data_IF_283306657665
#
_entry.id   IF_283306657665
#
_cell.length_a   1.000
_cell.length_b   1.000
_cell.length_c   1.000
_cell.angle_alpha   90.00
_cell.angle_beta   90.00
_cell.angle_gamma   90.00
#
_symmetry.space_group_name_H-M   'P 1'
#
loop_
_entity.id
_entity.type
_entity.pdbx_description
1 polymer ?
#
# COMPACT_ATOMS: atom_id res chain seq x y z
N UNK A 1 -45.75 -17.06 26.44
CA UNK A 1 -45.09 -15.80 26.93
C UNK A 1 -43.75 -15.83 25.94
N UNK A 2 -44.05 -15.36 24.44
CA UNK A 2 -43.06 -15.21 22.91
C UNK A 2 -41.72 -14.64 23.19
N UNK A 3 -40.76 -14.61 22.94
CA UNK A 3 -40.23 -13.80 22.47
C UNK A 3 -38.38 -14.61 21.22
N UNK A 4 -39.02 -14.39 19.95
CA UNK A 4 -37.48 -15.23 19.29
C UNK A 4 -36.11 -14.65 19.02
N UNK A 5 -35.71 -15.34 18.76
CA UNK A 5 -33.96 -15.41 18.64
C UNK A 5 -33.63 -14.79 17.56
N UNK A 6 -32.80 -13.88 17.83
CA UNK A 6 -32.46 -13.01 16.94
C UNK A 6 -31.22 -13.44 16.30
N UNK A 7 -31.33 -13.86 14.70
CA UNK A 7 -30.73 -14.00 13.88
C UNK A 7 -29.30 -13.35 13.58
N UNK A 8 -28.33 -14.20 13.55
CA UNK A 8 -26.82 -13.07 13.20
C UNK A 8 -26.54 -14.18 12.04
N UNK A 9 -27.18 -14.65 10.65
CA UNK A 9 -26.63 -14.96 9.60
C UNK A 9 -26.78 -14.25 8.37
N UNK A 10 -26.43 -12.82 8.67
CA UNK A 10 -26.57 -12.05 7.57
C UNK A 10 -25.31 -11.23 6.77
N UNK A 11 -23.98 -11.02 7.44
CA UNK A 11 -23.09 -10.48 7.21
C UNK A 11 -22.32 -10.73 6.28
N UNK A 12 -21.82 -11.91 5.79
CA UNK A 12 -21.03 -12.15 4.36
C UNK A 12 -22.09 -12.20 3.72
N UNK A 13 -22.84 -13.11 3.14
CA UNK A 13 -23.58 -12.85 1.95
C UNK A 13 -24.05 -11.48 1.74
N UNK A 14 -24.32 -10.64 2.91
CA UNK A 14 -24.97 -9.62 2.72
C UNK A 14 -23.41 -8.55 2.40
N UNK A 15 -22.24 -8.67 2.61
CA UNK A 15 -21.43 -8.01 2.12
C UNK A 15 -20.85 -8.31 0.27
N UNK A 16 -21.04 -9.70 -0.04
CA UNK A 16 -21.01 -9.86 -1.78
C UNK A 16 -22.11 -9.45 -2.33
N UNK A 17 -23.12 -9.83 -1.46
CA UNK A 17 -24.66 -8.92 -2.50
C UNK A 17 -24.27 -7.59 -2.86
N UNK A 18 -24.03 -6.89 -0.97
CA UNK A 18 -24.10 -5.22 -1.17
C UNK A 18 -22.92 -4.78 -2.31
N UNK A 19 -21.56 -5.68 -2.68
CA UNK A 19 -20.30 -5.15 -3.54
C UNK A 19 -20.75 -5.65 -5.17
N UNK A 20 -21.71 -6.34 -5.21
CA UNK A 20 -22.84 -7.03 -6.36
C UNK A 20 -23.30 -5.80 -6.70
N UNK A 21 -24.04 -5.43 -5.64
CA UNK A 21 -25.05 -4.15 -6.05
C UNK A 21 -24.65 -3.15 -5.95
N UNK A 22 -23.38 -2.55 -5.25
CA UNK A 22 -22.37 -1.77 -5.16
C UNK A 22 -21.52 -0.92 -6.73
N UNK A 23 -21.23 -2.15 -7.41
CA UNK A 23 -20.58 -2.35 -8.26
C UNK A 23 -21.44 -1.73 -9.84
N UNK A 24 -22.51 -2.55 -9.87
CA UNK A 24 -23.74 -2.06 -10.39
C UNK A 24 -23.90 -0.52 -10.63
N UNK A 25 -23.90 -0.06 -9.32
CA UNK A 25 -24.96 1.40 -9.06
C UNK A 25 -23.69 2.17 -9.55
N UNK A 26 -22.02 2.06 -8.95
CA UNK A 26 -20.88 2.45 -9.74
C UNK A 26 -20.77 3.26 -10.92
N UNK A 27 -21.11 2.01 -11.74
CA UNK A 27 -21.06 1.90 -13.32
C UNK A 27 -22.14 2.35 -13.73
N UNK A 28 -23.28 2.45 -13.29
CA UNK A 28 -24.63 3.36 -13.48
C UNK A 28 -24.78 4.94 -13.43
N UNK A 29 -23.78 5.20 -12.39
CA UNK A 29 -23.86 6.45 -12.00
C UNK A 29 -22.31 7.50 -12.72
N UNK A 30 -21.04 6.50 -13.20
CA UNK A 30 -20.24 6.93 -14.34
C UNK A 30 -20.37 7.52 -15.25
N UNK A 31 -21.55 6.80 -16.07
CA UNK A 31 -22.23 7.45 -17.06
C UNK A 31 -22.04 8.55 -17.29
N UNK A 32 -21.23 9.41 -18.27
CA UNK A 32 -21.41 10.85 -18.21
C UNK A 32 -22.60 11.89 -18.58
N UNK A 33 -23.94 11.41 -18.98
CA UNK A 33 -25.03 11.98 -18.84
C UNK A 33 -25.88 11.91 -18.04
N UNK A 34 -26.29 12.93 -17.28
CA UNK A 34 -27.60 13.06 -15.95
C UNK A 34 -29.07 12.28 -16.67
N UNK A 35 -28.97 12.43 -17.97
CA UNK A 35 -30.52 11.63 -18.30
C UNK A 35 -30.88 10.08 -18.11
N UNK A 36 -29.91 9.45 -17.97
CA UNK A 36 -30.12 7.81 -17.65
C UNK A 36 -30.79 7.68 -16.36
N UNK A 37 -29.88 8.73 -15.59
CA UNK A 37 -29.89 8.58 -14.04
C UNK A 37 -31.67 8.61 -13.45
N UNK A 38 -32.83 9.82 -14.60
CA UNK A 38 -33.55 10.05 -14.22
C UNK A 38 -34.85 8.99 -15.22
N UNK A 39 -34.41 8.26 -15.95
CA UNK A 39 -35.14 7.37 -17.08
C UNK A 39 -35.57 6.32 -16.04
N UNK A 40 -37.04 6.42 -15.79
CA UNK A 40 -37.66 4.86 -15.76
C UNK A 40 -37.50 3.83 -16.30
N UNK A 41 -36.88 3.81 -17.35
CA UNK A 41 -36.97 2.19 -18.25
C UNK A 41 -35.57 2.10 -17.68
N UNK A 42 -34.88 2.83 -17.99
CA UNK A 42 -33.18 2.62 -17.45
C UNK A 42 -32.56 2.50 -15.90
N UNK A 43 -33.87 2.77 -14.99
CA UNK A 43 -33.85 2.53 -13.46
C UNK A 43 -34.15 1.11 -13.45
N UNK A 44 -35.17 0.63 -14.02
CA UNK A 44 -35.64 -0.98 -14.58
C UNK A 44 -34.94 -1.71 -15.01
N UNK A 45 -34.18 -1.33 -15.75
CA UNK A 45 -32.96 -2.14 -16.62
C UNK A 45 -31.71 -2.33 -15.51
N UNK A 46 -31.43 -1.01 -14.84
CA UNK A 46 -30.38 -1.17 -13.24
C UNK A 46 -30.81 -2.15 -12.48
N UNK A 47 -32.22 -2.33 -12.06
CA UNK A 47 -33.17 -3.19 -11.11
C UNK A 47 -32.78 -5.05 -11.23
N UNK A 48 -32.96 -4.96 -12.66
CA UNK A 48 -32.71 -6.25 -12.87
C UNK A 48 -31.52 -6.86 -12.88
N UNK A 49 -30.62 -5.57 -13.52
CA UNK A 49 -29.11 -6.14 -13.61
C UNK A 49 -28.52 -6.43 -12.09
N UNK A 50 -28.85 -5.57 -11.05
CA UNK A 50 -28.86 -5.80 -9.65
C UNK A 50 -29.23 -6.99 -9.30
N UNK A 51 -29.96 -7.19 -9.12
CA UNK A 51 -31.22 -8.31 -9.15
C UNK A 51 -30.27 -9.36 -9.64
N UNK A 52 -30.10 -10.05 -10.55
CA UNK A 52 -29.58 -11.03 -11.47
C UNK A 52 -28.22 -11.03 -11.19
N UNK A 53 -27.17 -9.56 -10.85
CA UNK A 53 -25.67 -9.74 -9.92
C UNK A 53 -25.80 -10.47 -8.54
N UNK A 54 -27.21 -9.95 -7.90
CA UNK A 54 -26.79 -10.71 -6.37
C UNK A 54 -27.34 -12.16 -6.32
N UNK A 55 -28.43 -12.19 -7.15
CA UNK A 55 -28.67 -13.91 -7.58
C UNK A 55 -27.42 -14.52 -8.20
N UNK A 56 -27.18 -14.03 -8.75
CA UNK A 56 -25.45 -15.12 -9.23
C UNK A 56 -24.51 -15.16 -8.34
N UNK A 57 -24.39 -14.09 -7.52
CA UNK A 57 -23.15 -13.88 -6.79
C UNK A 57 -23.93 -15.13 -5.20
N UNK A 58 -25.20 -15.60 -5.00
CA UNK A 58 -25.39 -16.14 -4.31
C UNK A 58 -25.23 -17.77 -4.26
N UNK A 59 -25.00 -17.92 -5.93
CA UNK A 59 -24.51 -19.27 -6.44
C UNK A 59 -23.12 -20.10 -6.33
N UNK A 60 -22.30 -18.93 -6.76
CA UNK A 60 -20.57 -19.52 -6.85
C UNK A 60 -20.32 -19.94 -5.74
N UNK A 61 -20.87 -19.85 -4.31
CA UNK A 61 -20.34 -20.03 -3.12
C UNK A 61 -21.15 -20.76 -2.02
N UNK A 62 -22.10 -21.31 -2.37
CA UNK A 62 -23.86 -22.22 -2.14
C UNK A 62 -23.06 -22.57 -0.85
N UNK A 63 -21.87 -23.82 -0.79
CA UNK A 63 -21.39 -24.46 0.40
C UNK A 63 -21.03 -23.98 1.53
N UNK A 64 -20.71 -22.20 1.69
CA UNK A 64 -20.14 -21.58 2.37
C UNK A 64 -21.05 -20.98 3.29
N UNK A 65 -21.49 -21.23 4.54
CA UNK A 65 -22.16 -20.93 5.54
C UNK A 65 -21.55 -19.93 6.20
N UNK A 66 -21.99 -19.11 6.77
CA UNK A 66 -21.67 -17.92 7.59
C UNK A 66 -20.98 -17.89 8.12
N UNK A 67 -20.95 -19.40 9.39
CA UNK A 67 -19.93 -19.91 10.50
C UNK A 67 -18.31 -19.98 9.61
N UNK A 68 -18.31 -20.56 8.53
CA UNK A 68 -17.09 -21.20 7.48
C UNK A 68 -16.62 -20.14 7.13
N UNK A 69 -17.52 -18.78 6.40
CA UNK A 69 -16.64 -17.73 6.06
C UNK A 69 -16.04 -17.02 7.13
N UNK A 70 -16.64 -16.46 8.52
CA UNK A 70 -15.86 -16.12 8.90
C UNK A 70 -14.34 -16.97 9.54
N UNK A 71 -14.37 -18.20 10.02
CA UNK A 71 -13.18 -18.59 9.92
C UNK A 71 -12.24 -18.77 8.90
N UNK A 72 -12.44 -19.20 7.49
CA UNK A 72 -11.39 -18.65 6.14
C UNK A 72 -11.19 -17.19 5.90
N UNK A 73 -11.97 -16.53 6.83
CA UNK A 73 -11.36 -15.17 6.51
C UNK A 73 -9.88 -14.54 7.84
N UNK A 74 -10.93 -15.16 9.00
CA UNK A 74 -9.76 -15.26 10.06
C UNK A 74 -8.00 -16.08 9.47
N UNK A 75 -8.31 -17.37 8.76
CA UNK A 75 -7.29 -18.35 8.70
C UNK A 75 -6.92 -17.85 7.28
N UNK A 76 -7.38 -16.56 7.01
CA UNK A 76 -6.95 -16.57 5.32
C UNK A 76 -4.74 -16.01 5.52
N UNK A 77 -4.59 -15.39 6.01
CA UNK A 77 -3.17 -14.59 6.25
C UNK A 77 -2.47 -15.82 7.38
N UNK A 78 -3.04 -16.44 8.07
CA UNK A 78 -2.15 -17.18 9.44
C UNK A 78 -1.50 -18.19 8.07
N UNK A 79 -1.58 -19.01 7.40
CA UNK A 79 -0.47 -19.82 6.64
C UNK A 79 -0.96 -21.48 7.44
N UNK A 80 -2.20 -21.20 7.90
CA UNK A 80 -2.71 -22.52 8.39
C UNK A 80 -3.04 -23.48 6.94
N UNK A 81 -2.84 -24.86 7.14
CA UNK A 81 -2.35 -25.68 6.15
C UNK A 81 -3.61 -26.21 5.42
N UNK A 82 -4.47 -25.76 4.16
CA UNK A 82 -5.07 -26.16 3.55
C UNK A 82 -6.01 -27.25 4.06
N UNK A 83 -5.29 -28.18 4.35
CA UNK A 83 -6.28 -29.88 4.43
C UNK A 83 -6.49 -29.76 5.99
N UNK A 84 -5.99 -29.32 6.76
CA UNK A 84 -6.15 -29.42 8.51
C UNK A 84 -7.34 -28.21 8.60
N UNK A 85 -7.27 -27.07 7.31
CA UNK A 85 -8.30 -26.42 7.47
C UNK A 85 -9.19 -26.60 6.63
N UNK A 86 -9.56 -27.17 6.04
CA UNK A 86 -10.73 -28.30 5.22
C UNK A 86 -11.49 -28.94 5.99
N UNK A 87 -10.66 -30.15 6.64
CA UNK A 87 -10.97 -30.57 8.47
C UNK A 87 -12.16 -30.27 8.90
N UNK A 88 -11.57 -28.96 8.95
CA UNK A 88 -11.66 -28.47 10.50
C UNK A 88 -13.00 -27.53 9.63
N UNK A 89 -13.18 -27.10 8.62
CA UNK A 89 -14.80 -26.64 8.19
C UNK A 89 -15.53 -27.00 7.60
N UNK A 90 -14.80 -28.53 7.79
CA UNK A 90 -16.08 -29.69 7.35
C UNK A 90 -16.62 -30.21 8.88
N UNK A 91 -15.94 -29.93 9.78
CA UNK A 91 -16.86 -30.55 10.88
C UNK A 91 -18.25 -29.47 11.12
N UNK A 92 -18.25 -28.30 10.40
CA UNK A 92 -19.44 -27.33 11.02
C UNK A 92 -20.05 -27.64 9.90
N UNK A 93 -21.76 -27.47 10.00
CA UNK A 93 -22.79 -27.90 9.18
C UNK A 93 -22.55 -26.88 8.18
N UNK A 94 -22.92 -28.15 6.91
CA UNK A 94 -22.89 -27.43 5.61
C UNK A 94 -22.78 -28.70 4.43
N UNK A 95 -22.71 -28.35 3.67
CA UNK A 95 -22.10 -28.90 2.10
C UNK A 95 -20.88 -29.51 2.44
N UNK A 96 -20.42 -30.77 2.06
CA UNK A 96 -18.98 -31.01 2.39
C UNK A 96 -17.87 -30.38 1.31
N UNK A 97 -16.75 -29.41 1.89
CA UNK A 97 -15.91 -29.01 1.44
C UNK A 97 -14.52 -29.76 0.49
N UNK A 98 -14.70 -29.41 -0.64
CA UNK A 98 -13.21 -30.36 -0.87
C UNK A 98 -11.89 -29.26 -1.26
N UNK A 99 -10.78 -29.87 -1.49
CA UNK A 99 -9.41 -28.77 -1.04
C UNK A 99 -9.30 -27.78 -2.45
N UNK A 100 -9.93 -28.03 -3.33
CA UNK A 100 -10.07 -26.92 -4.14
C UNK A 100 -11.47 -25.89 -3.69
N UNK A 101 -12.25 -26.15 -2.98
CA UNK A 101 -13.24 -25.12 -2.65
C UNK A 101 -12.59 -24.36 -1.66
N UNK A 102 -11.48 -24.37 -0.65
CA UNK A 102 -10.97 -24.24 0.15
C UNK A 102 -9.86 -23.14 -0.26
N UNK A 103 -9.16 -23.72 -1.37
CA UNK A 103 -8.08 -22.86 -1.99
C UNK A 103 -8.74 -21.89 -2.99
N UNK A 104 -9.53 -21.98 -3.26
CA UNK A 104 -10.28 -20.96 -4.45
C UNK A 104 -10.73 -20.26 -3.76
N UNK A 105 -11.63 -20.65 -2.72
CA UNK A 105 -11.94 -19.49 -1.70
C UNK A 105 -11.03 -18.39 -0.94
N UNK A 106 -9.94 -18.98 -0.55
CA UNK A 106 -8.49 -18.39 0.24
C UNK A 106 -8.35 -17.41 -0.99
N UNK A 107 -7.99 -17.46 -2.38
CA UNK A 107 -7.53 -16.78 -3.43
C UNK A 107 -8.16 -15.72 -3.58
N UNK A 108 -9.86 -16.29 -3.49
CA UNK A 108 -10.91 -15.00 -3.85
C UNK A 108 -10.65 -13.99 -2.11
N UNK A 109 -10.75 -14.35 -1.26
CA UNK A 109 -10.56 -13.52 -0.12
C UNK A 109 -9.26 -12.60 -0.37
N UNK A 110 -7.68 -13.05 -1.04
CA UNK A 110 -6.54 -12.49 -1.26
C UNK A 110 -7.01 -11.42 -2.46
N UNK A 111 -8.09 -11.55 -3.07
CA UNK A 111 -8.04 -10.91 -4.45
C UNK A 111 -9.16 -9.57 -3.85
N UNK A 112 -9.99 -9.97 -2.66
CA UNK A 112 -10.72 -8.62 -2.38
C UNK A 112 -10.25 -7.48 -2.11
N UNK A 113 -10.79 -6.14 -2.56
CA UNK A 113 -9.40 -4.98 -2.34
C UNK A 113 -9.68 -4.96 -0.77
N UNK A 114 -8.42 -4.24 -0.38
CA UNK A 114 -7.91 -3.55 1.07
C UNK A 114 -7.26 -5.22 1.92
N UNK A 115 -7.28 -6.34 0.92
CA UNK A 115 -7.14 -7.72 1.77
C UNK A 115 -5.72 -7.55 1.48
N UNK A 116 -4.78 -7.78 2.07
CA UNK A 116 -3.24 -8.56 1.06
C UNK A 116 -3.23 -9.74 1.11
N UNK A 117 -1.96 -10.25 0.23
CA UNK A 117 -1.56 -11.90 0.08
C UNK A 117 -0.78 -11.71 1.56
N UNK A 118 -1.06 -13.21 2.18
CA UNK A 118 -0.14 -13.55 3.01
C UNK A 118 1.67 -13.06 2.81
N UNK A 119 2.42 -12.63 3.69
CA UNK A 119 3.50 -12.21 3.61
C UNK A 119 4.30 -13.86 3.83
N UNK A 120 5.00 -14.00 2.86
CA UNK A 120 5.62 -14.88 2.71
C UNK A 120 6.98 -15.52 3.91
N UNK A 121 7.47 -14.24 4.07
CA UNK A 121 8.48 -14.18 4.84
C UNK A 121 7.94 -14.61 6.42
N UNK A 122 6.99 -15.00 6.92
CA UNK A 122 6.39 -14.75 8.08
C UNK A 122 5.58 -16.42 8.40
N UNK A 123 5.34 -17.21 6.55
CA UNK A 123 5.40 -18.60 6.80
C UNK A 123 5.72 -18.98 7.48
N UNK A 124 7.09 -19.61 7.92
CA UNK A 124 7.98 -20.11 8.82
C UNK A 124 7.09 -20.18 10.33
N UNK A 125 7.45 -18.80 10.96
CA UNK A 125 7.04 -18.32 11.79
C UNK A 125 5.38 -18.90 12.39
N UNK A 126 4.79 -18.71 11.61
CA UNK A 126 3.52 -19.31 11.33
C UNK A 126 3.29 -20.67 11.86
N UNK A 127 4.01 -21.76 10.53
CA UNK A 127 3.93 -23.03 10.53
C UNK A 127 4.51 -23.69 12.18
N UNK A 128 5.58 -22.76 12.49
CA UNK A 128 5.95 -23.65 13.60
C UNK A 128 5.40 -23.06 14.80
N UNK A 129 4.82 -21.92 14.98
CA UNK A 129 3.25 -21.91 15.87
C UNK A 129 2.36 -22.43 15.76
N UNK A 130 1.92 -22.65 14.60
CA UNK A 130 0.83 -23.95 13.97
C UNK A 130 1.69 -25.02 14.37
N UNK A 131 2.32 -26.09 14.24
CA UNK A 131 2.46 -27.48 14.83
C UNK A 131 2.93 -27.47 16.46
N UNK A 132 3.45 -26.75 16.67
CA UNK A 132 3.32 -26.22 18.23
C UNK A 132 2.31 -26.48 19.09
N UNK A 133 0.88 -25.75 18.57
CA UNK A 133 -0.21 -25.67 19.05
C UNK A 133 -0.91 -27.04 18.46
N UNK A 134 -0.68 -27.43 17.35
CA UNK A 134 -1.15 -28.63 17.10
C UNK A 134 -0.96 -30.01 17.89
N UNK A 135 0.41 -29.80 18.86
CA UNK A 135 0.70 -30.86 19.16
C UNK A 135 0.06 -30.97 20.79
N UNK A 136 0.35 -29.32 21.02
CA UNK A 136 -0.58 -29.08 22.33
C UNK A 136 -2.01 -29.98 22.08
N UNK A 137 -2.63 -29.79 21.14
CA UNK A 137 -4.04 -30.31 20.88
C UNK A 137 -5.04 -29.09 20.93
N UNK A 138 -4.52 -27.99 21.09
CA UNK A 138 -5.19 -26.72 20.44
C UNK A 138 -6.53 -26.72 19.81
N UNK A 139 -7.07 -26.46 19.64
CA UNK A 139 -8.85 -26.06 19.04
C UNK A 139 -8.20 -25.19 17.77
N UNK A 140 -8.60 -25.49 16.89
CA UNK A 140 -8.27 -24.88 15.13
C UNK A 140 -8.56 -23.09 15.40
N UNK A 141 -9.91 -22.92 16.31
CA UNK A 141 -10.09 -21.76 16.45
C UNK A 141 -9.16 -20.70 17.11
N UNK A 142 -8.85 -21.40 18.37
CA UNK A 142 -7.75 -20.86 18.79
C UNK A 142 -6.28 -20.70 18.63
N UNK A 143 -5.91 -22.02 18.34
CA UNK A 143 -4.63 -21.59 17.18
C UNK A 143 -4.80 -20.69 15.80
N UNK A 144 -5.79 -20.47 15.15
CA UNK A 144 -5.61 -18.98 14.21
C UNK A 144 -6.28 -18.06 15.31
N UNK A 145 -6.91 -17.81 16.27
CA UNK A 145 -6.91 -16.55 16.42
C UNK A 145 -4.89 -16.24 17.53
N UNK A 146 -4.33 -16.96 17.92
CA UNK A 146 -2.65 -17.16 18.47
C UNK A 146 -1.85 -16.80 16.89
N UNK A 147 -1.89 -17.08 15.62
CA UNK A 147 -1.39 -16.95 14.70
C UNK A 147 -1.70 -15.35 14.45
N UNK A 148 -3.20 -15.12 14.00
CA UNK A 148 -3.64 -14.01 14.42
C UNK A 148 -2.57 -12.75 14.94
N UNK A 149 -2.76 -12.66 16.24
CA UNK A 149 -1.68 -12.29 17.40
C UNK A 149 -0.47 -12.22 16.61
N UNK A 150 0.09 -13.33 16.53
CA UNK A 150 2.13 -13.60 15.84
C UNK A 150 1.91 -12.72 14.55
N UNK A 151 1.03 -12.59 13.46
CA UNK A 151 1.14 -12.12 12.99
C UNK A 151 1.43 -10.01 13.20
N UNK A 152 0.24 -9.91 13.82
CA UNK A 152 0.25 -8.60 14.01
C UNK A 152 1.40 -7.87 14.90
N UNK A 153 2.20 -8.98 15.76
CA UNK A 153 3.28 -8.42 16.66
C UNK A 153 4.35 -8.94 15.81
N UNK A 154 4.83 -9.75 14.55
CA UNK A 154 6.05 -9.74 13.48
C UNK A 154 5.98 -8.67 12.26
N UNK A 155 4.80 -8.29 11.77
CA UNK A 155 4.53 -7.46 10.67
C UNK A 155 4.70 -5.89 11.15
N UNK A 156 4.48 -5.58 12.82
CA UNK A 156 5.22 -4.12 13.23
C UNK A 156 6.38 -4.00 13.60
N UNK A 157 7.39 -5.57 14.07
CA UNK A 157 8.49 -5.70 14.11
C UNK A 157 9.04 -5.20 13.21
N UNK A 158 8.91 -5.72 11.72
CA UNK A 158 8.99 -5.71 10.34
C UNK A 158 9.44 -4.66 9.92
N UNK A 159 8.10 -3.66 10.26
CA UNK A 159 7.40 -2.61 9.31
C UNK A 159 8.63 -1.57 10.58
N UNK A 160 9.29 -2.20 11.36
CA UNK A 160 9.81 -1.21 12.25
C UNK A 160 11.36 -1.22 11.68
N UNK A 161 11.83 -2.52 11.63
CA UNK A 161 12.95 -2.82 10.89
C UNK A 161 13.28 -2.39 9.33
N UNK A 162 12.22 -2.18 8.54
CA UNK A 162 12.62 -1.61 7.40
C UNK A 162 12.42 -0.04 7.33
N UNK A 163 11.28 0.78 8.14
CA UNK A 163 11.91 1.87 8.71
C UNK A 163 13.24 2.92 9.48
N UNK A 164 13.93 1.80 10.13
CA UNK A 164 14.96 1.76 10.19
C UNK A 164 16.01 2.01 9.67
N UNK A 165 16.16 0.97 8.47
CA UNK A 165 16.89 0.55 7.58
C UNK A 165 16.97 1.68 6.59
N UNK A 166 15.62 2.34 6.25
CA UNK A 166 15.16 3.36 5.63
C UNK A 166 15.67 4.49 5.90
N UNK A 167 15.59 4.70 6.97
CA UNK A 167 16.51 5.90 7.91
C UNK A 167 17.82 5.93 7.43
N UNK A 168 18.29 4.85 7.79
CA UNK A 168 19.86 4.70 7.76
C UNK A 168 20.33 5.04 6.48
N UNK A 169 19.93 4.89 5.49
CA UNK A 169 19.99 4.53 4.18
C UNK A 169 19.84 5.87 3.39
N UNK A 170 18.72 6.62 3.93
CA UNK A 170 18.24 7.80 3.89
C UNK A 170 19.68 8.87 4.10
N UNK A 171 19.88 8.71 5.52
CA UNK A 171 21.22 9.49 6.26
C UNK A 171 22.31 9.17 5.38
N UNK A 172 23.21 7.76 5.08
CA UNK A 172 24.09 7.55 4.54
C UNK A 172 23.68 8.32 3.11
N UNK A 173 23.21 8.17 2.74
CA UNK A 173 22.91 8.84 1.15
C UNK A 173 22.79 10.02 0.99
N UNK A 174 22.42 10.82 2.06
CA UNK A 174 22.67 12.30 3.05
C UNK A 174 24.29 12.83 2.71
N UNK A 175 24.85 11.68 3.82
CA UNK A 175 26.62 11.81 4.08
C UNK A 175 27.23 11.67 2.94
N UNK A 176 26.68 11.07 1.93
CA UNK A 176 27.30 10.27 0.68
C UNK A 176 27.18 11.61 -0.27
N UNK A 177 26.58 11.99 -0.62
CA UNK A 177 25.94 13.57 -1.56
C UNK A 177 26.55 14.70 -0.77
N UNK A 178 26.64 14.80 0.30
CA UNK A 178 27.22 15.68 0.98
C UNK A 178 28.70 15.78 1.17
N UNK A 179 29.78 15.19 1.20
CA UNK A 179 30.71 14.45 0.68
C UNK A 179 31.51 14.26 -0.26
N UNK A 180 30.47 13.92 -1.55
CA UNK A 180 31.20 14.50 -2.78
C UNK A 180 30.95 15.49 -3.26
N UNK A 181 30.03 16.79 -2.62
CA UNK A 181 30.09 18.20 -2.91
C UNK A 181 31.72 18.57 -2.19
N UNK A 182 31.94 18.16 -1.02
CA UNK A 182 32.99 18.78 -0.54
C UNK A 182 34.60 18.13 -1.03
N UNK A 183 34.50 16.87 -1.52
CA UNK A 183 35.61 16.49 -1.66
C UNK A 183 35.66 17.31 -3.02
N UNK A 184 35.19 18.20 -3.58
CA UNK A 184 35.20 18.46 -5.28
C UNK A 184 34.59 17.85 -6.25
N UNK A 185 34.43 17.21 -6.18
CA UNK A 185 33.57 15.98 -7.30
C UNK A 185 32.16 16.72 -7.69
N UNK A 186 32.17 16.61 -9.26
CA UNK A 186 30.88 17.39 -9.81
C UNK A 186 30.05 15.86 -9.12
N UNK A 187 28.78 16.85 -8.74
CA UNK A 187 27.45 16.62 -7.88
C UNK A 187 26.63 16.81 -8.60
N UNK A 188 25.18 16.52 -8.57
CA UNK A 188 23.96 17.05 -8.42
C UNK A 188 23.90 18.13 -7.22
N UNK A 189 22.40 18.95 -7.10
CA UNK A 189 21.44 19.68 -6.34
C UNK A 189 21.72 18.78 -4.85
N UNK A 190 22.16 19.43 -3.94
CA UNK A 190 22.67 18.72 -2.86
C UNK A 190 22.34 19.49 -1.46
N UNK A 191 21.16 19.54 -0.33
CA UNK A 191 21.39 20.60 0.35
C UNK A 191 22.71 19.76 1.70
N UNK A 192 23.60 21.04 2.56
CA UNK A 192 24.63 21.02 2.97
C UNK A 192 24.44 21.05 4.03
N UNK A 193 24.84 20.95 5.50
CA UNK A 193 24.18 20.74 7.07
C UNK A 193 22.42 21.11 7.10
N UNK A 194 21.68 20.44 6.72
CA UNK A 194 20.31 20.69 6.42
C UNK A 194 20.25 22.34 6.00
N UNK A 195 21.04 22.97 5.41
CA UNK A 195 20.35 24.14 4.61
C UNK A 195 19.39 23.90 3.91
N UNK A 196 18.48 25.37 3.89
CA UNK A 196 17.39 25.48 2.52
C UNK A 196 18.28 25.27 1.23
N UNK A 197 19.11 25.52 1.40
CA UNK A 197 19.61 26.18 0.00
C UNK A 197 20.60 24.66 -0.59
N UNK A 198 20.62 24.83 -1.86
CA UNK A 198 21.26 23.67 -2.26
C UNK A 198 22.34 24.17 -3.13
N UNK A 199 23.23 22.71 -2.85
CA UNK A 199 24.49 22.93 -3.44
C UNK A 199 25.10 22.17 -4.80
N UNK A 200 25.96 22.19 -5.53
CA UNK A 200 26.16 21.59 -6.36
C UNK A 200 27.38 21.94 -6.97
N UNK A 201 28.15 21.05 -7.64
CA UNK A 201 29.61 20.75 -8.24
C UNK A 201 29.22 20.63 -9.75
N UNK A 202 29.79 21.46 -10.92
CA UNK A 202 29.98 21.62 -12.23
C UNK A 202 31.36 21.64 -12.72
N UNK A 203 31.28 21.06 -13.66
CA UNK A 203 32.95 21.19 -13.79
C UNK A 203 33.92 21.95 -13.42
N UNK A 204 34.09 21.31 -12.21
CA UNK A 204 35.22 21.65 -11.02
C UNK A 204 34.55 22.66 -9.96
N UNK A 205 33.72 23.61 -10.72
CA UNK A 205 32.91 24.58 -9.91
C UNK A 205 32.06 24.27 -8.66
N UNK A 206 32.21 25.41 -7.84
CA UNK A 206 30.98 25.11 -6.97
C UNK A 206 29.50 26.12 -7.03
N UNK A 207 28.76 25.83 -6.56
CA UNK A 207 27.30 26.43 -7.13
C UNK A 207 26.38 26.61 -5.82
N UNK A 208 25.35 27.72 -5.88
CA UNK A 208 24.65 27.65 -4.55
C UNK A 208 22.88 27.65 -5.07
N UNK A 209 22.30 27.66 -4.87
CA UNK A 209 20.77 28.03 -4.76
C UNK A 209 20.13 28.11 -3.75
N UNK A 210 19.54 29.38 -3.91
CA UNK A 210 18.40 29.49 -3.06
C UNK A 210 17.20 30.68 -2.90
N UNK A 211 15.61 29.75 -2.68
CA UNK A 211 15.00 30.81 -2.83
C UNK A 211 14.68 31.78 -2.07
N UNK A 212 14.80 33.02 -2.11
CA UNK A 212 14.39 34.47 -1.48
C UNK A 212 13.51 34.90 -1.21
N UNK A 213 13.47 35.81 -0.15
CA UNK A 213 11.67 36.37 0.04
C UNK A 213 10.79 36.52 -0.78
N UNK A 214 11.32 36.77 -2.25
CA UNK A 214 10.76 37.57 -3.05
C UNK A 214 10.38 36.11 -4.40
N UNK A 215 10.15 34.74 -3.60
CA UNK A 215 9.66 33.64 -4.04
C UNK A 215 10.69 33.55 -5.13
N UNK A 216 11.74 33.77 -5.61
CA UNK A 216 12.41 33.95 -7.01
C UNK A 216 13.89 32.68 -6.29
N UNK A 217 14.07 32.32 -7.05
CA UNK A 217 15.26 31.43 -6.95
C UNK A 217 16.95 31.87 -7.45
N UNK A 218 17.81 32.70 -6.31
CA UNK A 218 18.99 32.76 -6.65
C UNK A 218 19.88 32.04 -6.83
N UNK A 219 20.99 32.54 -7.83
CA UNK A 219 22.06 31.23 -8.61
C UNK A 219 23.56 32.27 -8.00
N UNK A 220 24.18 31.31 -6.78
CA UNK A 220 25.72 32.12 -6.90
C UNK A 220 26.23 31.17 -7.14
N UNK A 221 28.07 31.32 -7.71
CA UNK A 221 29.02 30.57 -7.88
C UNK A 221 29.93 31.30 -6.34
N UNK A 222 30.35 29.72 -5.53
CA UNK A 222 30.54 29.92 -4.30
C UNK A 222 32.01 29.29 -4.56
N UNK A 223 33.03 30.13 -3.75
CA UNK A 223 34.40 28.92 -3.55
C UNK A 223 34.48 28.12 -2.43
N UNK A 224 33.06 28.47 -1.52
CA UNK A 224 32.58 27.50 -0.20
C UNK A 224 32.20 27.84 0.20
N UNK A 225 31.53 26.85 1.25
CA UNK A 225 30.07 26.31 1.47
C UNK A 225 29.39 27.49 2.28
N UNK A 226 30.14 28.77 2.82
CA UNK A 226 30.09 29.50 3.88
C UNK A 226 30.58 31.05 3.20
N UNK A 227 29.98 30.66 1.91
CA UNK A 227 30.92 32.14 1.03
C UNK A 227 29.63 32.54 0.67
N UNK A 228 29.55 34.08 0.63
CA UNK A 228 28.56 34.99 0.03
C UNK A 228 28.45 35.08 -1.54
N UNK A 229 29.48 34.30 -2.05
CA UNK A 229 29.21 34.03 -3.35
C UNK A 229 29.27 35.46 -4.35
N UNK A 230 29.24 34.55 -6.05
CA UNK A 230 29.20 35.67 -6.80
C UNK A 230 27.85 35.61 -7.32
N UNK A 231 26.65 36.36 -7.48
CA UNK A 231 25.42 36.45 -8.02
C UNK A 231 25.39 36.09 -9.35
N UNK A 232 25.36 35.20 -9.98
CA UNK A 232 25.08 34.59 -11.48
C UNK A 232 23.54 35.24 -11.53
N UNK A 233 22.57 34.86 -11.51
CA UNK A 233 21.18 34.99 -11.86
C UNK A 233 20.31 34.58 -11.02
N UNK A 234 18.99 35.72 -11.26
CA UNK A 234 17.64 35.08 -10.25
C UNK A 234 16.66 34.86 -11.45
N UNK A 235 16.22 33.59 -11.11
CA UNK A 235 15.02 32.67 -11.90
C UNK A 235 13.37 32.80 -11.26
N UNK A 236 12.59 32.49 -11.91
CA UNK A 236 11.18 32.22 -11.89
C UNK A 236 11.05 30.44 -10.84
N UNK A 237 12.52 29.57 -11.10
CA UNK A 237 12.45 28.10 -10.65
C UNK A 237 13.42 27.76 -10.49
N UNK A 238 13.66 26.86 -9.71
CA UNK A 238 14.84 26.27 -9.78
C UNK A 238 14.95 25.47 -10.67
N UNK A 239 14.60 24.90 -12.10
CA UNK A 239 14.40 24.35 -13.48
C UNK A 239 15.31 25.28 -14.43
N UNK A 240 14.57 26.60 -14.21
CA UNK A 240 15.50 27.44 -14.36
C UNK A 240 16.96 27.98 -14.64
N UNK A 241 16.84 27.92 -13.04
CA UNK A 241 18.37 27.90 -12.28
C UNK A 241 18.88 27.11 -13.09
N UNK A 242 18.93 25.94 -12.88
CA UNK A 242 19.30 24.61 -13.53
C UNK A 242 19.95 24.54 -14.66
N UNK A 243 18.78 25.37 -15.49
CA UNK A 243 19.01 25.17 -17.17
C UNK A 243 19.82 26.24 -17.12
N UNK A 244 20.05 26.81 -16.59
CA UNK A 244 20.92 28.10 -16.67
C UNK A 244 22.42 27.69 -16.24
N UNK A 245 22.64 26.73 -15.18
CA UNK A 245 24.34 26.63 -14.74
C UNK A 245 24.72 25.50 -15.93
N UNK A 246 23.43 24.57 -16.64
CA UNK A 246 24.26 23.87 -17.98
C UNK A 246 24.85 24.61 -18.68
N UNK A 247 25.08 26.01 -18.89
CA UNK A 247 25.08 26.84 -19.98
C UNK A 247 26.40 27.83 -19.37
N UNK A 248 26.15 28.25 -17.89
CA UNK A 248 27.22 29.27 -17.10
C UNK A 248 28.57 28.63 -16.87
N UNK A 249 28.24 26.73 -16.07
CA UNK A 249 29.63 26.13 -15.86
C UNK A 249 30.78 26.22 -16.90
N UNK A 250 30.49 25.94 -18.14
CA UNK A 250 30.90 26.02 -19.50
C UNK A 250 31.69 26.99 -19.95
N UNK A 251 30.94 28.32 -19.76
CA UNK A 251 31.49 29.68 -20.00
C UNK A 251 32.82 30.24 -19.61
N UNK A 252 33.96 30.69 -20.03
CA UNK A 252 35.41 30.90 -19.63
C UNK A 252 34.76 31.93 -19.03
N UNK A 253 35.65 32.00 -17.74
CA UNK A 253 35.50 33.50 -17.29
C UNK A 253 35.99 34.73 -17.74
N UNK A 254 35.54 35.48 -18.12
CA UNK A 254 35.86 36.90 -18.79
C UNK A 254 36.89 37.65 -17.21
N UNK A 255 37.62 37.41 -17.40
CA UNK A 255 38.53 38.34 -16.97
C UNK A 255 38.02 39.47 -16.85
N UNK A 256 37.73 39.73 -15.27
CA UNK A 256 37.76 40.91 -15.30
C UNK A 256 38.44 41.76 -14.15
#
# INVERSE_FOLDING_TARGET
MDSPGKQIHGGAMESDRLWAAASRLADYVKSPSLRHIRDPQNIQKLAREILQAVDQAGSVWSKWTAAREDIVKAAANCWVPPEDLRAFLNSLPGPALTATDVAQRLRAIWEEPWTSYPKEELQAGCRALYDAEKAAGTEMRAIIGALEEFLEVEEERLRQEQNEAYQQFREQDRIRRQQRFLSGADCGWTPIDGSKELFCRRNGRAFRVGQAKDKRWKLYRIAAVDDAGELLGTYAGRREASKALEQIAYQAEILR
#
